data_IF_178365001604
#
_entry.id   IF_178365001604
#
_cell.length_a   1.000
_cell.length_b   1.000
_cell.length_c   1.000
_cell.angle_alpha   90.00
_cell.angle_beta   90.00
_cell.angle_gamma   90.00
#
_symmetry.space_group_name_H-M   'P 1'
#
loop_
_entity.id
_entity.type
_entity.pdbx_description
1 polymer ?
#
# COMPACT_ATOMS: atom_id res chain seq x y z
N UNK A 1 -23.26 0.20 -0.75
CA UNK A 1 -22.21 0.96 -0.54
C UNK A 1 -21.49 1.24 -1.48
N UNK A 2 -21.06 2.45 -1.79
CA UNK A 2 -20.25 2.85 -3.29
C UNK A 2 -18.61 1.81 -3.10
N UNK A 3 -18.48 1.54 -4.29
CA UNK A 3 -17.46 0.31 -5.04
C UNK A 3 -16.08 0.89 -4.09
N UNK A 4 -16.22 2.78 -4.44
CA UNK A 4 -14.96 3.62 -4.11
C UNK A 4 -14.74 3.47 -2.19
N UNK A 5 -15.55 3.26 -1.51
CA UNK A 5 -15.40 3.25 -0.26
C UNK A 5 -14.81 1.68 0.04
N UNK A 6 -15.25 0.31 -0.41
CA UNK A 6 -14.42 -1.11 -0.16
C UNK A 6 -12.85 -1.08 -0.55
N UNK A 7 -12.96 -0.29 -2.34
CA UNK A 7 -11.53 0.14 -2.52
C UNK A 7 -10.39 0.99 -1.57
N UNK A 8 -11.23 2.01 -1.00
CA UNK A 8 -10.67 2.73 -0.46
C UNK A 8 -10.13 1.99 1.71
N UNK A 9 -11.35 0.89 1.77
CA UNK A 9 -11.00 0.04 3.21
C UNK A 9 -10.04 -0.58 2.83
N UNK A 10 -9.78 -1.84 1.66
CA UNK A 10 -8.94 -2.55 1.18
C UNK A 10 -7.44 -1.97 1.33
N UNK A 11 -7.36 -0.81 0.43
CA UNK A 11 -6.30 -0.04 0.29
C UNK A 11 -5.19 0.61 1.71
N UNK A 12 -6.80 0.70 2.73
CA UNK A 12 -6.71 1.18 3.96
C UNK A 12 -5.92 0.20 4.59
N UNK A 13 -6.15 -0.87 4.50
CA UNK A 13 -5.57 -1.83 5.18
C UNK A 13 -4.73 -2.89 5.03
N UNK A 14 -4.07 -2.68 3.35
CA UNK A 14 -3.11 -2.84 3.05
C UNK A 14 -1.63 -1.92 3.19
N UNK A 15 -2.27 -1.12 3.34
CA UNK A 15 -1.19 -0.33 4.08
C UNK A 15 -0.81 0.05 5.36
N UNK A 16 -1.85 -0.30 6.31
CA UNK A 16 -1.47 -0.71 7.55
C UNK A 16 -0.92 -1.44 7.73
N UNK A 17 -0.96 -3.24 6.62
CA UNK A 17 -0.22 -4.23 6.69
C UNK A 17 1.22 -3.54 6.25
N UNK A 18 1.39 -3.35 5.37
CA UNK A 18 2.93 -3.12 5.15
C UNK A 18 4.08 -1.76 6.41
N UNK A 19 3.11 -1.04 6.79
CA UNK A 19 3.73 -0.09 7.65
C UNK A 19 3.80 -1.13 8.90
N UNK A 20 3.11 -1.74 9.23
CA UNK A 20 3.31 -2.99 10.70
C UNK A 20 4.37 -3.68 10.10
N UNK A 21 4.29 -4.27 9.13
CA UNK A 21 5.64 -5.28 8.19
C UNK A 21 6.82 -4.04 8.34
N UNK A 22 6.99 -3.22 7.91
CA UNK A 22 7.90 -2.35 7.96
C UNK A 22 8.45 -2.02 8.94
N UNK A 23 7.56 -2.03 10.24
CA UNK A 23 8.36 -1.52 11.40
C UNK A 23 8.90 -2.50 12.35
N UNK A 24 8.10 -4.01 12.23
CA UNK A 24 8.86 -5.24 12.81
C UNK A 24 9.87 -5.12 11.94
N UNK A 25 10.12 -4.88 10.30
CA UNK A 25 11.66 -5.23 9.96
C UNK A 25 12.69 -4.23 10.14
N UNK A 26 12.29 -3.24 10.45
CA UNK A 26 13.22 -1.93 10.98
C UNK A 26 13.30 -1.62 12.25
N UNK A 27 12.83 -2.63 13.19
CA UNK A 27 12.95 -3.08 14.96
C UNK A 27 13.89 -4.32 14.37
N UNK A 28 14.45 -5.38 13.02
CA UNK A 28 15.32 -6.07 13.46
C UNK A 28 15.79 -5.57 12.41
N UNK A 29 17.75 -5.76 13.32
CA UNK A 29 18.78 -5.05 12.73
C UNK A 29 19.71 -6.24 11.79
N UNK A 30 19.03 -7.08 11.56
CA UNK A 30 19.35 -8.58 10.60
C UNK A 30 19.69 -7.62 9.12
N UNK A 31 20.63 -7.74 8.20
CA UNK A 31 21.01 -6.91 6.79
C UNK A 31 19.50 -7.48 6.24
N UNK A 32 19.19 -8.78 5.34
CA UNK A 32 17.98 -8.96 5.14
C UNK A 32 16.89 -8.58 6.02
N UNK A 33 16.78 -8.39 7.29
CA UNK A 33 14.89 -7.05 7.08
C UNK A 33 15.78 -5.44 7.08
N UNK A 34 16.86 -4.94 6.89
CA UNK A 34 16.85 -3.86 5.97
C UNK A 34 16.71 -3.82 4.71
N UNK A 35 16.81 -5.29 3.62
CA UNK A 35 16.85 -4.91 2.58
C UNK A 35 15.13 -5.17 2.30
N UNK A 36 14.40 -6.18 3.06
CA UNK A 36 13.19 -5.96 3.14
C UNK A 36 12.33 -4.70 4.11
N UNK A 37 12.91 -3.85 4.66
CA UNK A 37 12.27 -2.80 4.91
C UNK A 37 12.07 -1.54 3.80
N UNK A 38 13.54 -1.67 2.83
CA UNK A 38 13.56 -1.13 2.10
C UNK A 38 12.70 -1.24 0.90
N UNK A 39 12.45 -2.46 0.92
CA UNK A 39 11.09 -3.03 -0.09
C UNK A 39 9.58 -2.69 0.34
N UNK A 40 9.88 -2.97 1.51
CA UNK A 40 8.46 -2.24 2.13
C UNK A 40 7.94 -1.05 1.85
N UNK A 41 8.95 0.17 2.36
CA UNK A 41 9.48 1.28 1.86
C UNK A 41 8.80 1.58 0.73
N UNK A 42 9.28 1.16 -0.70
CA UNK A 42 8.92 1.18 -1.82
C UNK A 42 7.80 1.15 -2.39
N UNK A 43 7.10 -0.32 -1.52
CA UNK A 43 5.72 -0.55 -2.04
C UNK A 43 4.80 0.34 -1.10
N UNK A 44 4.82 0.64 0.01
CA UNK A 44 4.09 1.86 0.89
C UNK A 44 4.23 3.46 0.22
N UNK A 45 5.46 3.65 -0.46
CA UNK A 45 5.68 4.79 -1.17
C UNK A 45 4.73 5.01 -2.62
N UNK A 46 4.61 3.73 -3.71
CA UNK A 46 4.46 3.74 -4.43
C UNK A 46 2.65 3.36 -4.31
N UNK A 47 2.09 2.78 -2.78
CA UNK A 47 0.59 3.02 -2.76
C UNK A 47 0.20 3.94 -2.63
N UNK A 48 1.18 5.19 -1.61
CA UNK A 48 0.76 6.53 -1.74
C UNK A 48 0.95 7.01 -2.55
N UNK A 49 1.92 7.06 -3.44
CA UNK A 49 1.69 7.73 -5.02
C UNK A 49 0.38 7.68 -5.84
N UNK A 50 -0.05 6.11 -5.54
CA UNK A 50 -1.12 5.95 -6.49
C UNK A 50 -2.87 6.43 -5.98
N UNK A 51 -2.46 6.64 -4.49
CA UNK A 51 -3.68 7.63 -3.78
C UNK A 51 -3.40 8.77 -3.45
N UNK A 52 -2.60 9.64 -3.92
CA UNK A 52 -1.90 11.39 -3.77
C UNK A 52 -3.07 12.16 -3.86
N UNK A 53 -3.94 11.83 -5.08
CA UNK A 53 -4.89 12.82 -5.30
C UNK A 53 -6.32 12.57 -4.49
N UNK A 54 -6.21 11.62 -3.77
CA UNK A 54 -7.13 11.66 -2.68
C UNK A 54 -7.90 10.78 -3.47
N UNK A 55 -8.67 9.78 -2.29
CA UNK A 55 -9.92 8.64 -2.17
C UNK A 55 -11.01 9.61 -3.21
N UNK A 56 -11.30 10.74 -2.64
CA UNK A 56 -12.76 11.44 -3.55
C UNK A 56 -12.99 11.52 -5.07
N UNK A 57 -11.08 11.60 -5.74
CA UNK A 57 -11.00 11.77 -7.00
C UNK A 57 -10.64 10.58 -7.66
N UNK A 58 -10.74 9.23 -7.04
CA UNK A 58 -10.57 7.88 -7.59
C UNK A 58 -11.35 7.84 -8.91
N UNK A 59 -10.72 8.31 -10.16
CA UNK A 59 -11.20 7.83 -11.32
C UNK A 59 -11.05 5.77 -11.72
N UNK A 60 -11.51 6.00 -12.45
CA UNK A 60 -11.43 4.27 -12.99
C UNK A 60 -10.79 3.76 -13.19
N UNK A 61 -9.25 4.53 -13.41
CA UNK A 61 -8.44 4.56 -14.11
C UNK A 61 -7.25 3.93 -13.03
N UNK A 62 -7.63 5.09 -11.86
CA UNK A 62 -7.11 4.93 -10.54
C UNK A 62 -7.36 3.43 -9.89
N UNK A 63 -8.86 3.21 -9.85
CA UNK A 63 -9.49 1.87 -9.29
C UNK A 63 -9.03 0.48 -9.57
N UNK A 64 -8.81 0.70 -11.25
CA UNK A 64 -8.27 -0.77 -11.88
C UNK A 64 -6.78 -0.75 -11.72
N UNK A 65 -5.65 0.63 -11.21
CA UNK A 65 -4.60 0.44 -11.19
C UNK A 65 -4.10 -0.36 -9.63
N UNK A 66 -5.02 0.26 -8.25
CA UNK A 66 -5.45 -0.18 -7.53
C UNK A 66 -5.19 -1.74 -7.31
N UNK A 67 -6.50 -2.07 -8.27
CA UNK A 67 -7.37 -3.75 -8.26
C UNK A 67 -5.79 -4.05 -8.50
N UNK A 68 -5.26 -3.74 -9.83
CA UNK A 68 -4.13 -5.04 -10.10
C UNK A 68 -2.93 -4.94 -9.14
N UNK A 69 -2.49 -3.53 -8.59
CA UNK A 69 -1.55 -3.89 -7.87
C UNK A 69 -2.16 -4.61 -6.17
N UNK A 70 -3.34 -4.60 -5.61
CA UNK A 70 -3.91 -5.27 -4.74
C UNK A 70 -4.01 -6.81 -5.17
N UNK A 71 -4.13 -6.92 -6.46
CA UNK A 71 -4.29 -8.69 -6.93
C UNK A 71 -2.75 -9.03 -7.85
N UNK A 72 -1.69 -8.05 -7.43
CA UNK A 72 -0.37 -9.03 -7.47
C UNK A 72 0.21 -9.54 -6.36
N UNK A 73 -0.21 -9.11 -5.11
CA UNK A 73 0.28 -9.98 -3.71
C UNK A 73 -0.57 -10.98 -3.14
#
# INVERSE_FOLDING_TARGET
MSQTKELSDRVTAKRKEIEGKLYKARADSRKESREAADGLEKKLKELNEMVKDGFENVSEAVSKKLNDWLGKD
#
